data_IF_308074300655
#
_entry.id   IF_308074300655
#
_cell.length_a   1.000
_cell.length_b   1.000
_cell.length_c   1.000
_cell.angle_alpha   90.00
_cell.angle_beta   90.00
_cell.angle_gamma   90.00
#
_symmetry.space_group_name_H-M   'P 1'
#
loop_
_entity.id
_entity.type
_entity.pdbx_description
1 polymer ?
#
# COMPACT_ATOMS: atom_id res chain seq x y z
N UNK A 1 8.49 2.21 33.19
CA UNK A 1 7.56 3.52 32.77
C UNK A 1 7.66 3.43 31.67
N UNK A 2 8.31 3.35 30.51
CA UNK A 2 8.52 3.37 29.15
C UNK A 2 7.18 2.82 28.06
N UNK A 3 6.94 1.82 29.06
CA UNK A 3 5.66 1.49 27.85
C UNK A 3 4.55 2.08 27.98
N UNK A 4 4.15 2.93 29.04
CA UNK A 4 2.61 3.56 29.21
C UNK A 4 3.31 5.04 28.26
N UNK A 5 4.36 5.68 28.23
CA UNK A 5 4.84 6.73 27.02
C UNK A 5 4.18 6.59 25.54
N UNK A 6 4.83 5.43 25.18
CA UNK A 6 4.90 4.84 24.05
C UNK A 6 3.43 4.55 23.18
N UNK A 7 2.90 3.54 24.38
CA UNK A 7 1.16 3.51 23.99
C UNK A 7 0.37 4.81 24.43
N UNK A 8 0.70 5.91 24.79
CA UNK A 8 -0.13 7.06 24.94
C UNK A 8 0.65 8.23 23.43
N UNK A 9 1.83 7.73 23.16
CA UNK A 9 2.21 8.25 21.99
C UNK A 9 1.51 7.56 20.71
N UNK A 10 1.78 6.47 20.84
CA UNK A 10 0.69 5.24 19.71
C UNK A 10 -0.49 6.18 19.60
N UNK A 11 -1.53 6.35 20.79
CA UNK A 11 -2.85 6.25 21.11
C UNK A 11 -2.90 7.93 20.42
N UNK A 12 -2.59 8.73 20.64
CA UNK A 12 -2.40 10.05 20.37
C UNK A 12 -1.90 10.38 18.55
N UNK A 13 -1.22 9.36 18.80
CA UNK A 13 -0.93 9.44 16.96
C UNK A 13 -1.58 8.91 15.77
N UNK A 14 -2.79 8.18 16.38
CA UNK A 14 -4.11 7.50 16.02
C UNK A 14 -4.62 8.19 16.20
N UNK A 15 -5.52 9.07 17.38
CA UNK A 15 -6.42 9.78 17.88
C UNK A 15 -6.94 11.04 16.99
N UNK A 16 -5.47 11.89 16.67
CA UNK A 16 -5.08 13.02 16.05
C UNK A 16 -5.39 13.08 14.73
N UNK A 17 -5.12 11.81 13.88
CA UNK A 17 -4.73 11.69 12.56
C UNK A 17 -6.47 11.94 12.24
N UNK A 18 -6.79 12.98 11.15
CA UNK A 18 -7.97 13.34 10.18
C UNK A 18 -7.80 11.82 9.25
N UNK A 19 -9.02 11.25 9.02
CA UNK A 19 -8.61 9.82 8.32
C UNK A 19 -8.48 10.27 6.95
N UNK A 20 -7.55 9.53 6.21
CA UNK A 20 -7.31 10.30 4.77
C UNK A 20 -8.67 10.15 3.95
N UNK A 21 -8.81 11.10 3.00
CA UNK A 21 -10.30 11.58 2.45
C UNK A 21 -10.23 10.55 1.35
N UNK A 22 -9.46 10.24 0.95
CA UNK A 22 -9.32 8.81 -0.27
C UNK A 22 -8.26 8.28 -0.07
N UNK A 23 -8.12 6.95 -0.84
CA UNK A 23 -7.09 6.20 -1.10
C UNK A 23 -5.96 6.76 -1.34
N UNK A 24 -6.14 7.78 -2.93
CA UNK A 24 -4.58 8.51 -2.90
C UNK A 24 -4.37 9.63 -2.21
N UNK A 25 -4.97 10.12 -1.17
CA UNK A 25 -3.88 11.03 -0.38
C UNK A 25 -3.74 10.08 1.34
N UNK A 26 -4.18 8.83 0.73
CA UNK A 26 -3.02 8.04 1.82
C UNK A 26 -1.95 7.69 1.31
N UNK A 27 -2.64 7.09 0.04
CA UNK A 27 -0.85 6.82 -0.61
C UNK A 27 0.30 7.57 -0.42
N UNK A 28 -0.09 8.92 -1.05
CA UNK A 28 0.52 10.51 -0.78
C UNK A 28 1.23 10.41 0.33
N UNK A 29 0.39 10.08 1.68
CA UNK A 29 1.27 10.27 2.85
C UNK A 29 1.98 9.46 3.52
N UNK A 30 1.92 8.17 2.57
CA UNK A 30 2.61 6.73 2.86
C UNK A 30 3.97 7.65 1.84
N UNK A 31 3.75 7.71 0.83
CA UNK A 31 4.83 8.32 0.29
C UNK A 31 5.64 9.29 0.82
N UNK A 32 5.16 10.78 0.83
CA UNK A 32 5.78 11.34 2.19
C UNK A 32 6.76 10.68 3.58
N UNK A 33 6.21 9.67 4.07
CA UNK A 33 6.63 9.13 5.39
C UNK A 33 8.12 8.32 4.66
N UNK A 34 8.23 7.65 4.11
CA UNK A 34 8.87 6.57 2.98
C UNK A 34 10.08 7.58 3.09
N UNK A 35 9.94 8.45 1.82
CA UNK A 35 11.17 10.08 1.88
C UNK A 35 11.51 10.55 2.87
N UNK A 36 10.64 10.77 4.00
CA UNK A 36 11.47 10.93 5.43
C UNK A 36 12.15 10.35 6.18
N UNK A 37 11.73 8.77 6.46
CA UNK A 37 12.48 7.42 6.71
C UNK A 37 13.67 7.56 6.03
N UNK A 38 13.70 7.66 4.50
CA UNK A 38 14.84 7.34 3.88
C UNK A 38 15.93 8.24 4.36
N UNK A 39 15.66 9.78 4.68
CA UNK A 39 16.54 10.86 3.85
C UNK A 39 17.27 10.94 5.41
N UNK A 40 16.26 10.44 6.43
CA UNK A 40 17.05 10.58 7.82
C UNK A 40 18.14 8.39 8.30
N UNK A 41 18.02 8.08 7.01
CA UNK A 41 18.70 6.87 7.10
C UNK A 41 17.81 5.50 8.23
N UNK A 42 16.49 6.10 8.28
CA UNK A 42 15.46 4.82 9.29
C UNK A 42 15.36 3.44 8.43
N UNK A 43 16.09 2.82 8.46
CA UNK A 43 15.84 1.55 7.48
C UNK A 43 14.74 0.67 7.51
N UNK A 44 14.54 0.32 8.71
CA UNK A 44 13.38 -0.63 9.38
C UNK A 44 12.23 0.25 8.71
N UNK A 45 11.63 1.53 9.36
CA UNK A 45 10.87 2.35 9.11
C UNK A 45 10.38 2.41 7.93
N UNK A 46 11.48 2.65 6.72
CA UNK A 46 11.69 2.41 5.46
C UNK A 46 10.86 1.16 5.03
N UNK A 47 11.48 0.51 5.04
CA UNK A 47 11.20 -1.36 4.64
C UNK A 47 9.51 -1.62 5.46
N UNK A 48 9.27 -0.93 6.57
CA UNK A 48 7.65 -1.47 6.85
C UNK A 48 6.65 -0.41 6.05
N UNK A 49 7.23 0.50 5.40
CA UNK A 49 6.24 1.50 5.01
C UNK A 49 6.12 1.14 3.17
N UNK A 50 7.55 0.89 2.93
CA UNK A 50 7.21 0.09 1.55
C UNK A 50 5.96 -1.22 1.44
N UNK A 51 6.02 -1.75 2.47
CA UNK A 51 5.02 -3.01 2.63
C UNK A 51 4.05 -2.43 3.04
N UNK A 52 3.81 -1.36 3.73
CA UNK A 52 2.15 -0.65 3.85
C UNK A 52 1.89 -0.31 2.45
N UNK A 53 2.89 0.14 1.99
CA UNK A 53 2.50 1.03 0.60
C UNK A 53 1.85 -0.28 -0.85
N UNK A 54 2.74 -0.87 -0.65
CA UNK A 54 2.72 -2.50 -2.09
C UNK A 54 0.74 -2.87 -1.24
N UNK A 55 0.56 -3.17 0.10
CA UNK A 55 -0.95 -3.64 0.35
C UNK A 55 -1.89 -2.79 0.20
N UNK A 56 -1.44 -0.95 -0.19
CA UNK A 56 -2.48 -0.09 -0.46
C UNK A 56 -2.50 -0.12 -2.19
N UNK A 57 -1.80 -0.54 -2.62
CA UNK A 57 -2.25 -0.48 -4.38
C UNK A 57 -3.08 -1.79 -4.80
N UNK A 58 -3.82 -1.30 -5.41
CA UNK A 58 -4.57 -3.12 -6.45
C UNK A 58 -3.59 -3.17 -7.04
N UNK A 59 -2.79 -4.84 -6.33
CA UNK A 59 -2.36 -5.41 -7.11
C UNK A 59 -3.33 -5.88 -8.46
N UNK A 60 -3.25 -5.71 -9.61
CA UNK A 60 -3.52 -6.44 -10.86
C UNK A 60 -2.84 -8.03 -10.31
N UNK A 61 -4.27 -9.11 -9.74
CA UNK A 61 -4.10 -10.00 -9.83
C UNK A 61 -4.63 -10.48 -11.27
N UNK A 62 -3.09 -10.31 -12.29
CA UNK A 62 -3.45 -10.93 -13.69
C UNK A 62 -4.51 -11.15 -13.99
N UNK A 63 -5.59 -10.61 -14.51
CA UNK A 63 -6.32 -10.72 -15.46
C UNK A 63 -5.38 -11.78 -16.52
N UNK A 64 -5.80 -13.40 -15.92
CA UNK A 64 -5.04 -14.58 -16.85
C UNK A 64 -6.81 -14.52 -17.05
N UNK A 65 -7.41 -13.86 -17.59
CA UNK A 65 -8.57 -14.42 -18.98
C UNK A 65 -7.92 -15.03 -19.97
N UNK A 66 -8.10 -16.85 -19.46
CA UNK A 66 -8.24 -18.22 -19.92
C UNK A 66 -8.33 -17.57 -21.55
N UNK A 67 -7.27 -17.62 -22.50
CA UNK A 67 -7.67 -16.72 -23.60
C UNK A 67 -8.73 -18.15 -24.32
N UNK A 68 -9.70 -17.83 -24.69
CA UNK A 68 -10.49 -18.14 -25.27
C UNK A 68 -10.23 -18.90 -26.44
N UNK A 69 -10.19 -19.85 -26.71
CA UNK A 69 -9.21 -21.00 -27.99
C UNK A 69 -10.47 -20.52 -28.50
N UNK A 70 -11.03 -20.19 -29.74
CA UNK A 70 -11.69 -20.11 -30.84
C UNK A 70 -11.64 -21.08 -31.59
N UNK A 71 -12.45 -21.91 -31.85
CA UNK A 71 -12.41 -23.05 -32.46
C UNK A 71 -12.17 -22.68 -34.03
N UNK A 72 -11.87 -22.95 -35.08
CA UNK A 72 -11.22 -22.85 -36.20
C UNK A 72 -12.30 -22.93 -37.20
N UNK A 73 -13.49 -22.08 -37.32
CA UNK A 73 -14.49 -22.63 -38.23
C UNK A 73 -14.06 -22.69 -39.42
N UNK A 74 -13.46 -24.12 -40.21
CA UNK A 74 -13.27 -24.21 -41.07
C UNK A 74 -14.51 -24.33 -42.06
N UNK A 75 -14.95 -23.62 -42.93
CA UNK A 75 -15.94 -23.60 -44.08
C UNK A 75 -15.54 -24.78 -45.05
N UNK A 76 -16.71 -25.43 -45.05
CA UNK A 76 -16.25 -26.32 -46.71
C UNK A 76 -16.90 -25.13 -47.34
N UNK A 77 -16.18 -25.33 -48.94
CA UNK A 77 -16.78 -25.08 -49.95
C UNK A 77 -17.77 -25.93 -50.54
#
# INVERSE_FOLDING_TARGET
MLSLRLSRALAQGRAARPEPPSRAALLAALLRKRAAAHNVGAQDLEALLRDQIRWSLPMEAGQIEPRRVQPSNGSPG
#
